data_IF_520751112340
#
_entry.id   IF_520751112340
#
_cell.length_a   1.000
_cell.length_b   1.000
_cell.length_c   1.000
_cell.angle_alpha   90.00
_cell.angle_beta   90.00
_cell.angle_gamma   90.00
#
_symmetry.space_group_name_H-M   'P 1'
#
loop_
_entity.id
_entity.type
_entity.pdbx_description
1 polymer ?
#
# COMPACT_ATOMS: atom_id res chain seq x y z
N UNK A 1 -23.38 30.05 -9.58
CA UNK A 1 -23.59 28.35 -10.15
C UNK A 1 -21.85 28.01 -9.55
N UNK A 2 -22.07 26.71 -8.45
CA UNK A 2 -20.47 26.46 -8.16
C UNK A 2 -19.94 25.58 -8.83
N UNK A 3 -18.68 25.68 -9.43
CA UNK A 3 -17.98 24.40 -10.55
C UNK A 3 -17.32 23.78 -8.66
N UNK A 4 -17.60 22.44 -9.22
CA UNK A 4 -17.07 21.49 -8.45
C UNK A 4 -15.76 20.98 -8.97
N UNK A 5 -14.65 21.83 -8.58
CA UNK A 5 -13.04 21.53 -8.79
C UNK A 5 -13.07 19.90 -7.70
N UNK A 6 -13.30 19.37 -8.28
CA UNK A 6 -12.83 17.64 -7.29
C UNK A 6 -11.37 17.46 -8.27
N UNK A 7 -10.31 18.38 -7.77
CA UNK A 7 -8.93 18.02 -7.79
C UNK A 7 -8.28 16.80 -7.59
N UNK A 8 -7.97 16.04 -8.70
CA UNK A 8 -7.27 14.79 -8.76
C UNK A 8 -6.12 14.82 -8.25
N UNK A 9 -6.19 13.92 -6.84
CA UNK A 9 -4.62 14.41 -6.56
C UNK A 9 -4.28 12.47 -6.98
N UNK A 10 -3.43 12.80 -8.52
CA UNK A 10 -2.61 12.57 -9.08
C UNK A 10 -1.35 12.39 -7.57
N UNK A 11 -1.82 11.42 -6.96
CA UNK A 11 -0.02 11.09 -6.22
C UNK A 11 0.81 10.88 -6.49
N UNK A 12 2.23 11.17 -7.03
CA UNK A 12 2.91 11.31 -8.02
C UNK A 12 3.24 9.47 -8.02
N UNK A 13 3.51 9.33 -8.82
CA UNK A 13 3.90 7.80 -9.80
C UNK A 13 4.99 8.24 -9.73
N UNK A 14 5.87 8.03 -8.55
CA UNK A 14 7.59 7.94 -8.53
C UNK A 14 8.00 6.68 -9.46
N UNK A 15 8.32 7.53 -10.68
CA UNK A 15 9.31 6.70 -11.99
C UNK A 15 10.41 5.66 -11.56
N UNK A 16 10.45 4.45 -11.51
CA UNK A 16 11.34 3.81 -12.00
C UNK A 16 12.72 3.02 -10.44
N UNK A 17 11.48 2.94 -9.11
CA UNK A 17 11.78 1.84 -8.11
C UNK A 17 10.16 1.62 -8.12
N UNK A 18 9.43 0.70 -8.91
CA UNK A 18 8.32 -0.10 -8.29
C UNK A 18 8.47 -0.49 -7.25
N UNK A 19 8.43 0.21 -6.16
CA UNK A 19 8.40 -0.82 -4.51
C UNK A 19 7.39 -1.81 -4.62
N UNK A 20 7.66 -3.09 -4.56
CA UNK A 20 6.79 -4.04 -4.49
C UNK A 20 5.36 -3.70 -3.30
N UNK A 21 5.44 -3.36 -2.49
CA UNK A 21 4.99 -2.46 -1.53
C UNK A 21 4.23 -1.01 -1.90
N UNK A 22 3.08 -1.37 -1.63
CA UNK A 22 2.24 -0.31 -1.13
C UNK A 22 1.63 0.02 0.32
N UNK A 23 1.23 1.56 0.63
CA UNK A 23 1.56 1.40 2.15
C UNK A 23 -0.52 2.18 2.06
N UNK A 24 -1.00 2.09 2.97
CA UNK A 24 -2.87 2.19 3.03
C UNK A 24 -2.70 3.06 4.47
N UNK A 25 -3.61 3.17 4.90
CA UNK A 25 -4.38 3.49 5.89
C UNK A 25 -5.87 2.67 6.48
N UNK A 26 -5.78 2.28 7.04
CA UNK A 26 -6.99 1.32 7.47
C UNK A 26 -8.29 2.39 7.97
N UNK A 27 -9.27 2.08 7.41
CA UNK A 27 -10.69 2.89 7.64
C UNK A 27 -10.86 3.34 9.54
N UNK A 28 -11.20 4.55 10.04
CA UNK A 28 -11.46 4.66 11.36
C UNK A 28 -12.15 3.77 11.98
N UNK A 29 -13.19 3.13 11.64
CA UNK A 29 -13.78 2.47 12.19
C UNK A 29 -13.20 0.48 12.18
N UNK A 30 -11.97 0.62 11.89
CA UNK A 30 -11.24 -0.09 11.52
C UNK A 30 -10.03 0.05 13.45
N UNK A 31 -9.87 0.97 12.96
CA UNK A 31 -8.75 1.72 14.35
C UNK A 31 -7.76 2.53 13.42
N UNK A 32 -8.12 3.02 12.04
CA UNK A 32 -7.11 3.93 11.09
C UNK A 32 -5.35 3.58 11.23
N UNK A 33 -5.29 2.56 11.47
CA UNK A 33 -3.97 1.76 11.47
C UNK A 33 -2.90 1.75 9.97
N UNK A 34 -1.87 2.70 10.28
CA UNK A 34 -0.92 2.18 8.50
C UNK A 34 -0.64 0.90 8.02
N UNK A 35 -1.25 0.15 7.51
CA UNK A 35 -0.35 -0.92 6.50
C UNK A 35 -0.05 -1.10 5.73
N UNK A 36 0.96 -1.61 5.03
CA UNK A 36 1.61 -2.36 4.38
C UNK A 36 1.06 -3.31 3.42
N UNK A 37 1.03 -3.59 2.33
CA UNK A 37 0.38 -4.44 1.20
C UNK A 37 1.49 -5.20 0.04
N UNK A 38 2.08 -5.82 -0.15
CA UNK A 38 2.96 -6.49 -0.73
C UNK A 38 1.74 -5.97 -2.53
N UNK A 39 2.03 -5.74 -3.46
CA UNK A 39 1.98 -5.86 -4.81
C UNK A 39 2.24 -7.38 -5.80
N UNK A 40 2.94 -7.68 -5.76
CA UNK A 40 3.14 -8.73 -5.87
C UNK A 40 2.21 -10.48 -5.26
N UNK A 41 2.51 -10.95 -4.28
CA UNK A 41 1.13 -11.63 -3.62
C UNK A 41 0.36 -10.96 -3.06
N UNK A 42 -0.27 -10.22 -3.30
CA UNK A 42 -1.53 -9.26 -2.10
C UNK A 42 -1.17 -9.65 -0.39
N UNK A 43 -0.15 -9.60 0.07
CA UNK A 43 -0.26 -10.18 1.47
C UNK A 43 -0.18 -8.75 2.02
N UNK A 44 -0.62 -8.69 3.02
CA UNK A 44 -0.64 -7.29 4.12
C UNK A 44 -0.54 -7.60 5.62
N UNK A 45 0.26 -6.31 6.26
CA UNK A 45 0.66 -6.46 7.57
C UNK A 45 0.44 -4.73 7.84
N UNK A 46 -0.26 -5.19 9.14
CA UNK A 46 -0.45 -4.25 10.24
C UNK A 46 0.72 -4.38 11.05
N UNK A 47 1.54 -3.25 12.42
CA UNK A 47 1.55 -2.05 11.49
C UNK A 47 2.34 -2.37 10.18
N UNK A 48 2.43 -1.00 9.43
CA UNK A 48 2.89 -0.83 8.16
C UNK A 48 4.58 -1.35 8.28
N UNK A 49 5.07 -2.70 8.12
CA UNK A 49 6.41 -2.82 8.35
C UNK A 49 6.64 -4.22 7.05
N UNK A 50 7.43 -3.77 6.17
CA UNK A 50 7.25 -4.74 4.55
C UNK A 50 8.39 -5.79 5.18
N UNK A 51 9.24 -5.48 6.31
CA UNK A 51 9.96 -6.44 7.37
C UNK A 51 9.55 -7.70 8.03
N UNK A 52 8.20 -7.44 8.14
CA UNK A 52 7.49 -8.50 8.86
C UNK A 52 6.55 -8.93 8.09
N UNK A 53 6.22 -8.48 7.41
CA UNK A 53 5.40 -9.03 5.98
C UNK A 53 5.47 -10.22 5.96
N UNK A 54 4.32 -11.55 6.41
CA UNK A 54 4.55 -12.64 5.79
C UNK A 54 3.67 -13.00 4.36
N UNK A 55 4.87 -12.88 3.38
CA UNK A 55 4.82 -13.49 2.34
C UNK A 55 3.96 -14.35 1.70
N UNK A 56 3.15 -14.75 0.70
CA UNK A 56 2.75 -15.73 0.28
C UNK A 56 3.47 -16.66 -0.44
N UNK A 57 3.39 -17.55 -0.04
CA UNK A 57 4.55 -18.89 -1.15
C UNK A 57 4.00 -18.82 -2.46
N UNK A 58 5.43 -18.53 -2.99
CA UNK A 58 5.89 -18.58 -4.45
C UNK A 58 6.01 -16.73 -4.72
N UNK A 59 5.71 -15.98 -3.52
CA UNK A 59 6.00 -14.33 -3.66
C UNK A 59 7.83 -14.27 -4.00
N UNK A 60 7.84 -13.45 -5.31
CA UNK A 60 9.26 -13.03 -5.41
C UNK A 60 9.74 -12.39 -4.40
N UNK A 61 9.14 -11.44 -3.55
CA UNK A 61 9.40 -10.68 -2.40
C UNK A 61 9.83 -11.80 -1.45
N UNK A 62 9.50 -12.71 -0.96
CA UNK A 62 9.53 -13.69 0.43
C UNK A 62 10.98 -14.12 -0.16
N UNK A 63 11.78 -14.19 -1.06
CA UNK A 63 13.35 -14.53 -1.12
C UNK A 63 13.76 -13.76 -1.16
N UNK A 64 14.29 -12.12 -1.19
CA UNK A 64 14.36 -10.88 -1.50
C UNK A 64 15.65 -10.74 -0.64
#
# INVERSE_FOLDING_TARGET
MSTNASAALKTAANDDIESAYTYHIEPATQGGCRYVRCETCGAECVPATPARLTHRPGCTEADA
#
